data_IF_162468849346
#
_entry.id   IF_162468849346
#
_cell.length_a   1.000
_cell.length_b   1.000
_cell.length_c   1.000
_cell.angle_alpha   90.00
_cell.angle_beta   90.00
_cell.angle_gamma   90.00
#
_symmetry.space_group_name_H-M   'P 1'
#
loop_
_entity.id
_entity.type
_entity.pdbx_description
1 polymer ?
#
# COMPACT_ATOMS: atom_id res chain seq x y z
N UNK A 1 -3.75 5.36 -0.22
CA UNK A 1 -4.04 4.42 1.11
C UNK A 1 -3.37 5.28 2.09
N UNK A 2 -3.91 5.01 3.38
CA UNK A 2 -3.07 5.84 4.71
C UNK A 2 -3.02 5.23 5.78
N UNK A 3 -2.42 4.51 6.96
CA UNK A 3 -2.80 4.04 8.07
C UNK A 3 -1.62 4.34 9.02
N UNK A 4 -2.78 4.62 10.20
CA UNK A 4 -1.49 5.01 11.47
C UNK A 4 -1.10 4.25 12.41
N UNK A 5 0.03 3.68 12.64
CA UNK A 5 0.13 2.47 13.47
C UNK A 5 0.12 2.93 14.91
N UNK A 6 -0.33 2.21 15.99
CA UNK A 6 -0.31 2.54 17.26
C UNK A 6 0.76 2.75 18.28
N UNK A 7 2.32 2.46 17.09
CA UNK A 7 3.50 2.93 17.97
C UNK A 7 4.17 3.04 16.23
N UNK A 8 5.31 4.21 16.78
CA UNK A 8 6.70 4.03 16.24
C UNK A 8 7.18 2.65 15.82
N UNK A 9 7.29 2.66 14.47
CA UNK A 9 8.16 1.99 14.08
C UNK A 9 9.56 2.35 13.24
N UNK A 10 10.36 1.83 13.55
CA UNK A 10 12.17 2.18 12.62
C UNK A 10 11.52 1.99 11.12
N UNK A 11 12.47 2.62 10.33
CA UNK A 11 12.07 2.57 9.14
C UNK A 11 12.49 1.19 8.31
N UNK A 12 13.90 0.99 9.27
CA UNK A 12 14.62 -0.67 8.58
C UNK A 12 13.36 -1.80 9.06
N UNK A 13 12.99 -1.88 10.16
CA UNK A 13 11.85 -2.81 10.68
C UNK A 13 10.29 -2.75 9.59
N UNK A 14 10.27 -1.89 9.15
CA UNK A 14 9.10 -1.16 8.39
C UNK A 14 9.13 -1.85 6.97
N UNK A 15 11.11 -1.54 6.69
CA UNK A 15 11.11 -1.67 5.02
C UNK A 15 10.87 -3.22 4.85
N UNK A 16 11.63 -4.30 6.28
CA UNK A 16 11.51 -6.27 6.03
C UNK A 16 10.18 -6.21 6.10
N UNK A 17 9.02 -5.59 6.84
CA UNK A 17 7.67 -6.19 6.60
C UNK A 17 7.06 -6.08 5.38
N UNK A 18 7.83 -4.86 4.65
CA UNK A 18 7.21 -4.93 3.58
C UNK A 18 7.29 -5.40 2.31
N UNK A 19 8.99 -6.06 2.57
CA UNK A 19 9.62 -6.86 1.94
C UNK A 19 9.35 -8.34 1.81
N UNK A 20 8.45 -8.54 3.03
CA UNK A 20 7.49 -10.31 3.15
C UNK A 20 6.12 -10.01 2.42
N UNK A 21 6.18 -8.92 2.38
CA UNK A 21 4.85 -8.84 1.12
C UNK A 21 4.95 -8.70 -0.26
N UNK A 22 6.36 -8.58 -0.91
CA UNK A 22 6.62 -8.36 -2.33
C UNK A 22 6.00 -9.32 -3.42
N UNK A 23 6.66 -10.73 -2.81
CA UNK A 23 5.74 -11.60 -3.69
C UNK A 23 4.35 -11.76 -3.91
N UNK A 24 3.76 -11.35 -2.73
CA UNK A 24 2.18 -11.18 -2.76
C UNK A 24 1.30 -10.38 -3.75
N UNK A 25 2.35 -8.99 -3.30
CA UNK A 25 1.71 -7.78 -4.42
C UNK A 25 2.31 -8.41 -6.02
N UNK A 26 3.36 -8.72 -6.84
CA UNK A 26 4.02 -9.18 -7.73
C UNK A 26 3.29 -10.33 -8.52
N UNK A 27 2.47 -10.79 -7.52
CA UNK A 27 0.77 -12.02 -8.26
C UNK A 27 -0.24 -11.38 -8.18
N UNK A 28 -0.01 -10.07 -7.68
CA UNK A 28 -1.76 -9.85 -7.64
C UNK A 28 -2.19 -9.01 -8.63
N UNK A 29 -3.43 -9.90 -9.86
CA UNK A 29 -3.93 -9.51 -10.55
C UNK A 29 -4.72 -8.15 -11.00
N UNK A 30 -4.30 -7.60 -12.32
CA UNK A 30 -4.86 -6.09 -12.27
C UNK A 30 -3.69 -5.33 -11.62
N UNK A 31 -2.73 -5.78 -11.05
CA UNK A 31 -1.76 -4.49 -10.29
C UNK A 31 -0.91 -4.54 -11.06
N UNK A 32 -0.67 -2.86 -11.78
CA UNK A 32 0.49 -2.26 -12.49
C UNK A 32 1.29 -2.27 -11.42
N UNK A 33 1.28 -1.32 -10.43
CA UNK A 33 2.16 -0.86 -9.55
C UNK A 33 1.98 -0.85 -8.40
N UNK A 34 2.49 -0.82 -7.01
CA UNK A 34 2.63 -0.57 -5.92
C UNK A 34 3.81 0.33 -5.33
N UNK A 35 3.64 1.23 -4.57
CA UNK A 35 4.57 1.91 -3.91
C UNK A 35 4.62 1.73 -2.34
N UNK A 36 5.28 1.20 -1.63
CA UNK A 36 5.57 1.33 -0.42
C UNK A 36 6.00 2.36 -0.26
N UNK A 37 4.99 3.37 1.49
CA UNK A 37 5.90 4.12 1.38
C UNK A 37 5.52 4.56 3.21
N UNK A 38 6.57 5.02 3.90
CA UNK A 38 6.35 5.11 5.79
C UNK A 38 6.93 6.65 5.77
N UNK A 39 5.99 7.33 6.54
CA UNK A 39 6.50 8.33 7.45
C UNK A 39 6.56 8.22 8.77
N UNK A 40 8.52 7.73 9.05
CA UNK A 40 8.50 7.74 10.67
C UNK A 40 8.17 8.24 11.46
N UNK A 41 8.20 9.88 11.32
CA UNK A 41 8.23 10.76 11.55
C UNK A 41 6.47 11.02 12.29
N UNK A 42 5.35 10.82 11.38
CA UNK A 42 4.58 10.87 11.83
C UNK A 42 3.62 9.48 11.61
N UNK A 43 4.50 8.57 11.82
CA UNK A 43 3.80 7.02 12.50
C UNK A 43 3.12 6.34 11.41
N UNK A 44 2.84 6.65 10.23
CA UNK A 44 2.02 6.74 8.71
C UNK A 44 2.54 5.80 7.84
N UNK A 45 1.98 5.42 7.65
CA UNK A 45 1.75 3.83 6.68
C UNK A 45 1.22 4.86 5.38
N UNK A 46 1.60 4.57 4.33
CA UNK A 46 1.28 4.86 2.81
C UNK A 46 1.45 4.23 2.06
N UNK A 47 0.88 4.05 1.03
CA UNK A 47 0.67 2.73 0.09
C UNK A 47 -0.23 3.54 -0.82
N UNK A 48 0.28 3.47 -2.33
CA UNK A 48 0.12 4.25 -3.87
C UNK A 48 -0.20 2.78 -4.23
N UNK A 49 -1.45 2.58 -5.02
CA UNK A 49 -1.48 1.62 -6.02
C UNK A 49 -2.33 2.15 -7.62
N UNK A 50 -1.15 1.41 -8.30
CA UNK A 50 -2.38 1.60 -9.32
C UNK A 50 -2.28 -0.13 -10.23
N UNK A 51 -3.80 0.40 -10.32
CA UNK A 51 -4.46 -1.14 -11.15
C UNK A 51 -5.19 -0.41 -12.52
N UNK A 52 -4.72 -1.66 -13.45
CA UNK A 52 -5.64 -2.01 -14.21
C UNK A 52 -6.60 -1.19 -14.75
N UNK A 53 -7.60 -1.22 -13.48
CA UNK A 53 -9.49 -0.86 -13.85
C UNK A 53 -9.44 -0.67 -12.62
N UNK A 54 -10.99 -0.13 -12.23
CA UNK A 54 -11.32 -0.54 -10.97
C UNK A 54 -11.70 -1.18 -10.36
N UNK A 55 -12.24 -2.25 -11.21
CA UNK A 55 -12.84 -3.59 -10.43
C UNK A 55 -11.72 -4.63 -10.15
N UNK A 56 -10.52 -4.58 -10.89
CA UNK A 56 -8.96 -4.81 -10.07
C UNK A 56 -8.99 -4.60 -8.97
N UNK A 57 -9.56 -3.19 -8.45
CA UNK A 57 -9.15 -2.80 -7.50
C UNK A 57 -9.85 -2.61 -6.26
N UNK A 58 -11.43 -2.51 -6.50
CA UNK A 58 -12.37 -3.46 -5.87
C UNK A 58 -12.17 -4.82 -5.25
N UNK A 59 -11.99 -5.55 -5.97
CA UNK A 59 -11.48 -6.85 -5.49
C UNK A 59 -10.43 -7.13 -4.37
N UNK A 60 -9.35 -6.53 -4.75
CA UNK A 60 -8.56 -6.39 -3.96
C UNK A 60 -9.16 -5.51 -2.28
N UNK A 61 -9.43 -4.16 -2.57
CA UNK A 61 -9.83 -3.89 -1.36
C UNK A 61 -11.20 -4.04 -0.61
N UNK A 62 -11.28 -5.69 -0.29
CA UNK A 62 -12.70 -5.69 0.12
C UNK A 62 -12.57 -6.14 1.81
N UNK A 63 -13.54 -6.70 2.30
CA UNK A 63 -13.44 -7.17 3.86
C UNK A 63 -12.15 -7.76 4.10
N UNK A 64 -11.35 -8.87 3.41
CA UNK A 64 -10.41 -9.72 3.65
C UNK A 64 -8.94 -8.96 3.95
N UNK A 65 -8.69 -7.72 3.13
CA UNK A 65 -7.91 -7.01 3.09
C UNK A 65 -7.99 -6.05 4.39
N UNK A 66 -9.13 -5.20 4.86
CA UNK A 66 -9.32 -4.40 6.34
C UNK A 66 -8.89 -5.23 7.27
N UNK A 67 -9.12 -6.90 7.02
CA UNK A 67 -8.91 -7.70 8.51
C UNK A 67 -7.58 -8.26 7.85
N UNK A 68 -6.59 -8.30 6.75
CA UNK A 68 -5.09 -8.61 6.69
C UNK A 68 -4.91 -7.09 7.51
N UNK A 69 -4.98 -6.13 7.58
CA UNK A 69 -4.58 -4.85 8.09
C UNK A 69 -4.83 -4.50 9.31
N UNK A 70 -5.86 -5.54 9.97
CA UNK A 70 -5.94 -5.38 11.39
C UNK A 70 -5.02 -6.11 12.05
N UNK A 71 -4.98 -7.38 11.98
CA UNK A 71 -3.72 -8.68 12.13
C UNK A 71 -2.18 -8.32 12.21
N UNK A 72 -1.59 -7.33 10.84
CA UNK A 72 -0.53 -7.04 10.93
C UNK A 72 -0.09 -5.96 11.35
N UNK A 73 -0.97 -4.97 11.54
CA UNK A 73 -0.72 -3.39 11.75
C UNK A 73 -1.57 -3.06 12.69
N UNK A 74 -2.48 -3.72 13.40
CA UNK A 74 -3.59 -3.38 14.49
C UNK A 74 -4.65 -1.78 14.03
N UNK A 75 -4.74 -1.39 12.68
CA UNK A 75 -5.05 -0.40 12.53
C UNK A 75 -6.17 -0.65 11.11
N UNK A 76 -7.13 0.54 11.04
CA UNK A 76 -8.04 0.25 10.14
C UNK A 76 -7.77 1.38 8.86
N UNK A 77 -7.03 1.16 7.85
CA UNK A 77 -6.71 2.21 6.75
C UNK A 77 -8.22 2.79 6.07
N UNK A 78 -7.78 4.32 5.87
CA UNK A 78 -8.08 5.36 4.80
C UNK A 78 -8.23 5.00 3.33
N UNK A 79 -9.30 4.21 2.44
CA UNK A 79 -8.49 3.93 1.06
C UNK A 79 -9.57 4.35 0.58
N UNK A 80 -8.77 5.35 -0.72
CA UNK A 80 -10.07 6.15 -2.08
C UNK A 80 -8.89 5.89 -3.42
N UNK A 81 -10.08 5.72 -3.95
CA UNK A 81 -9.59 5.59 -5.53
C UNK A 81 -9.80 7.35 -6.08
N UNK A 82 -8.76 7.60 -6.69
CA UNK A 82 -8.47 8.53 -8.09
C UNK A 82 -8.07 7.81 -9.44
N UNK A 83 -9.21 9.06 -10.49
CA UNK A 83 -8.06 8.91 -12.04
C UNK A 83 -6.27 8.88 -12.10
N UNK A 84 -6.10 8.13 -12.81
CA UNK A 84 -4.44 8.77 -13.32
C UNK A 84 -4.95 9.27 -14.62
N UNK A 85 -4.56 10.63 -14.68
CA UNK A 85 -4.92 11.85 -16.02
C UNK A 85 -3.57 11.73 -16.42
N UNK A 86 -2.55 11.63 -16.02
CA UNK A 86 -1.05 11.87 -16.18
C UNK A 86 -0.10 11.07 -15.45
N UNK A 87 1.06 10.10 -16.02
CA UNK A 87 2.19 9.70 -15.51
C UNK A 87 3.55 10.76 -16.34
N UNK A 88 4.90 11.02 -15.54
CA UNK A 88 5.41 11.63 -16.22
C UNK A 88 6.84 10.26 -15.38
N UNK A 89 7.43 9.92 -16.24
CA UNK A 89 8.89 9.23 -15.98
C UNK A 89 9.72 10.15 -15.71
N UNK A 90 10.28 10.10 -14.55
CA UNK A 90 12.05 11.01 -14.38
C UNK A 90 13.16 10.33 -15.88
N UNK A 91 14.62 10.84 -15.68
CA UNK A 91 15.16 10.64 -16.54
C UNK A 91 15.38 8.99 -15.99
N UNK A 92 16.33 7.82 -16.21
CA UNK A 92 16.68 6.67 -15.48
C UNK A 92 17.69 7.03 -14.73
N UNK A 93 18.10 6.43 -13.83
CA UNK A 93 19.08 6.72 -11.90
C UNK A 93 19.89 6.32 -12.59
#
# INVERSE_FOLDING_TARGET
MKYKLPAPVPREDMAEAFALAEEQFASLPGLVRKYFCYDEGAHCGHSVYLFTDQASAEAFFGPRFVLSMQEKFSTTPEVFGVDTVLVVDGPEA
#
